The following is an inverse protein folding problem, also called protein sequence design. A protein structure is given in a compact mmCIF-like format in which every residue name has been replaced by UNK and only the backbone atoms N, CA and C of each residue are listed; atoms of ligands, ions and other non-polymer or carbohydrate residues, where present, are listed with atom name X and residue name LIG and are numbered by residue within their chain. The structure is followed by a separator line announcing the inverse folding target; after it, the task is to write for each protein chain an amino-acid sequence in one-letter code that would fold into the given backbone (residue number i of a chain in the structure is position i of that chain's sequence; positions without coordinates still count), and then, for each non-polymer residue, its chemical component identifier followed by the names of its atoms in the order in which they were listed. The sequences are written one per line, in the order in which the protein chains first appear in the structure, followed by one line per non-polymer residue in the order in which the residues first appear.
data_IF_263597379456
#
_entry.id   IF_263597379456
#
_cell.length_a   1.000
_cell.length_b   1.000
_cell.length_c   1.000
_cell.angle_alpha   90.00
_cell.angle_beta   90.00
_cell.angle_gamma   90.00
#
_symmetry.space_group_name_H-M   'P 1'
#
loop_
_entity.id
_entity.type
_entity.pdbx_description
1 polymer ?
#
# COMPACT_ATOMS: atom_id res chain seq x y z
N UNK A 1 -11.34 -10.39 27.36
CA UNK A 1 -12.29 -11.57 26.40
C UNK A 1 -11.40 -12.40 24.90
N UNK A 2 -10.58 -13.76 25.34
CA UNK A 2 -9.44 -14.29 24.91
C UNK A 2 -10.32 -14.93 23.16
N UNK A 3 -9.37 -15.09 22.57
CA UNK A 3 -9.68 -16.34 21.32
C UNK A 3 -8.24 -16.88 21.40
N UNK A 4 -7.49 -17.79 22.13
CA UNK A 4 -6.66 -18.48 22.60
C UNK A 4 -7.11 -19.94 21.30
N UNK A 5 -6.92 -20.12 19.66
CA UNK A 5 -7.00 -21.15 18.98
C UNK A 5 -5.52 -21.89 18.64
N UNK A 6 -5.19 -22.59 19.39
CA UNK A 6 -4.39 -24.00 18.09
C UNK A 6 -3.01 -23.23 18.44
N UNK A 7 -2.62 -24.13 19.35
CA UNK A 7 -0.90 -24.50 18.98
C UNK A 7 -0.58 -26.05 18.13
N UNK A 8 -0.85 -25.84 16.83
CA UNK A 8 -0.02 -26.98 15.49
C UNK A 8 0.70 -26.42 14.68
N UNK A 9 2.02 -26.99 14.20
CA UNK A 9 2.85 -26.50 14.62
C UNK A 9 2.80 -26.14 12.88
N UNK A 10 3.84 -25.04 12.21
CA UNK A 10 4.14 -25.01 10.78
C UNK A 10 4.79 -23.32 10.53
N UNK A 11 6.03 -23.47 10.59
CA UNK A 11 6.74 -22.27 9.84
C UNK A 11 6.93 -20.83 10.42
N UNK A 12 8.45 -20.51 10.85
CA UNK A 12 8.63 -19.55 11.04
C UNK A 12 8.58 -18.41 10.60
N UNK A 13 8.70 -18.70 8.93
CA UNK A 13 8.43 -17.37 8.09
C UNK A 13 7.03 -17.20 8.07
N UNK A 14 6.04 -18.09 8.53
CA UNK A 14 4.65 -17.14 8.69
C UNK A 14 4.52 -16.49 9.40
N UNK A 15 5.44 -16.42 10.86
CA UNK A 15 5.61 -15.53 11.80
C UNK A 15 6.20 -14.69 11.49
N UNK A 16 7.14 -14.75 10.41
CA UNK A 16 7.84 -13.60 10.16
C UNK A 16 7.13 -12.55 9.01
N UNK A 17 6.15 -12.83 8.49
CA UNK A 17 5.44 -11.66 7.89
C UNK A 17 4.22 -11.16 8.83
N UNK A 18 3.57 -11.64 9.66
CA UNK A 18 3.30 -11.10 10.72
C UNK A 18 4.04 -10.21 11.20
N UNK A 19 5.01 -10.39 12.04
CA UNK A 19 5.64 -9.32 12.40
C UNK A 19 6.18 -8.15 11.94
N UNK A 20 6.74 -8.22 10.40
CA UNK A 20 6.85 -7.36 9.67
C UNK A 20 5.77 -6.62 8.82
N UNK A 21 4.17 -6.98 9.14
CA UNK A 21 3.01 -6.31 9.39
C UNK A 21 2.84 -5.28 10.18
N UNK A 22 2.93 -5.82 11.28
CA UNK A 22 3.15 -5.41 13.22
C UNK A 22 3.57 -4.19 12.71
N UNK A 23 5.37 -4.18 12.63
CA UNK A 23 5.74 -2.92 12.29
C UNK A 23 5.47 -2.16 11.14
N UNK A 24 5.07 -2.51 10.45
CA UNK A 24 4.99 -1.72 9.15
C UNK A 24 3.42 -0.57 9.85
N UNK A 25 2.67 -1.11 10.44
CA UNK A 25 1.53 -0.47 11.16
C UNK A 25 2.18 0.16 11.76
N UNK A 26 3.09 -0.30 12.68
CA UNK A 26 3.59 0.72 14.36
C UNK A 26 4.40 1.77 13.44
N UNK A 27 4.90 1.58 11.96
CA UNK A 27 5.41 3.10 11.49
C UNK A 27 4.29 4.17 11.36
N UNK A 28 3.45 3.23 10.29
CA UNK A 28 2.68 4.00 9.92
C UNK A 28 1.62 4.87 10.76
N UNK A 29 1.40 4.16 12.33
CA UNK A 29 0.64 5.20 12.91
C UNK A 29 1.64 6.19 13.49
N UNK A 30 2.80 5.43 13.65
CA UNK A 30 4.06 6.95 14.66
C UNK A 30 4.08 7.92 13.52
N UNK A 31 4.20 7.90 12.27
CA UNK A 31 3.92 8.83 11.50
C UNK A 31 2.63 9.47 10.87
N UNK A 32 1.71 8.72 10.87
CA UNK A 32 -0.05 9.45 10.71
C UNK A 32 -0.14 10.99 11.27
N UNK A 33 0.00 11.51 12.53
CA UNK A 33 -0.33 12.70 13.10
C UNK A 33 0.34 14.10 12.95
N UNK A 34 1.97 13.41 12.59
CA UNK A 34 2.41 14.62 11.96
C UNK A 34 1.92 14.84 10.48
N UNK A 35 1.86 13.63 9.84
CA UNK A 35 1.14 14.07 8.41
C UNK A 35 0.05 14.48 8.17
N UNK A 36 -0.82 14.26 9.39
CA UNK A 36 -2.55 15.08 9.54
C UNK A 36 -2.12 16.50 9.56
N UNK A 37 -1.36 16.92 10.49
CA UNK A 37 -1.51 17.94 11.03
C UNK A 37 -0.74 18.61 9.88
N UNK A 38 0.11 18.36 9.50
CA UNK A 38 0.62 19.08 8.24
C UNK A 38 -0.42 19.36 7.08
N UNK A 39 -0.85 18.44 6.50
CA UNK A 39 -2.39 18.25 5.36
C UNK A 39 -3.32 19.34 5.73
N UNK A 40 -3.82 19.27 7.22
CA UNK A 40 -5.03 19.80 7.26
C UNK A 40 -4.28 21.74 7.80
N UNK A 41 -3.34 21.80 7.85
CA UNK A 41 -2.70 23.01 8.39
C UNK A 41 -2.74 24.06 6.72
N UNK A 42 -2.47 23.27 5.40
CA UNK A 42 -2.39 23.44 4.58
C UNK A 42 -3.85 24.06 3.83
N UNK A 43 -4.51 23.22 4.16
CA UNK A 43 -6.16 23.42 3.24
C UNK A 43 -6.03 22.60 2.06
N UNK A 44 -5.39 21.78 1.99
CA UNK A 44 -5.03 20.56 0.50
C UNK A 44 -5.91 19.30 0.50
N UNK A 45 -7.24 20.03 0.02
CA UNK A 45 -7.73 18.20 -0.49
C UNK A 45 -8.24 17.22 0.34
N UNK A 46 -8.70 16.41 -0.03
CA UNK A 46 -9.59 15.79 1.27
C UNK A 46 -8.11 14.41 1.44
N UNK A 47 -8.13 14.49 3.26
CA UNK A 47 -7.31 13.71 4.22
C UNK A 47 -6.82 12.48 3.70
N UNK A 48 -8.29 11.96 3.35
CA UNK A 48 -8.24 10.56 2.72
C UNK A 48 -7.49 9.74 1.71
N UNK A 49 -7.72 10.87 0.80
CA UNK A 49 -6.99 10.67 -0.50
C UNK A 49 -5.45 10.81 -0.80
N UNK A 50 -5.02 11.75 0.37
CA UNK A 50 -3.59 12.24 0.52
C UNK A 50 -2.86 11.03 1.46
N UNK A 51 -3.59 10.76 2.48
CA UNK A 51 -2.93 9.10 3.35
C UNK A 51 -2.94 8.13 2.09
N UNK A 52 -3.74 8.03 1.62
CA UNK A 52 -3.91 6.55 0.50
C UNK A 52 -3.00 6.62 -0.10
N UNK A 53 -2.52 7.95 -0.82
CA UNK A 53 -1.13 8.35 -2.13
C UNK A 53 0.00 7.61 -1.25
N UNK A 54 0.18 8.16 -0.12
CA UNK A 54 1.74 7.14 0.46
C UNK A 54 1.79 6.09 0.03
N UNK A 55 0.59 5.22 0.24
CA UNK A 55 0.87 3.85 0.88
C UNK A 55 0.46 2.65 -0.60
N UNK A 56 -0.20 3.88 -1.73
CA UNK A 56 -0.73 3.06 -2.79
C UNK A 56 0.40 3.23 -4.13
N UNK A 57 1.35 4.18 -3.72
CA UNK A 57 2.14 4.57 -4.65
C UNK A 57 3.37 4.00 -4.71
N UNK A 58 4.36 3.60 -3.06
CA UNK A 58 5.22 2.84 -2.93
C UNK A 58 4.79 1.11 -3.93
N UNK A 59 3.51 0.81 -3.25
CA UNK A 59 3.05 -0.33 -4.01
C UNK A 59 2.80 -0.65 -4.80
N UNK A 60 2.51 -0.07 -5.75
CA UNK A 60 1.90 0.16 -7.24
C UNK A 60 3.32 0.13 -8.10
N UNK A 61 4.07 1.24 -7.39
CA UNK A 61 5.72 1.43 -8.44
C UNK A 61 6.40 0.14 -7.67
N UNK A 62 6.07 -0.47 -6.93
CA UNK A 62 6.85 -1.65 -6.17
C UNK A 62 6.52 -3.13 -7.18
N UNK A 63 4.91 -3.31 -7.57
CA UNK A 63 4.30 -4.21 -8.46
C UNK A 63 4.79 -4.22 -9.68
N UNK A 64 5.15 -2.62 -10.32
CA UNK A 64 5.13 -2.48 -11.70
C UNK A 64 6.61 -2.80 -11.96
N UNK A 65 7.51 -3.02 -11.14
CA UNK A 65 9.13 -2.92 -11.32
C UNK A 65 8.67 -4.69 -11.51
N UNK A 66 8.55 -5.01 -10.42
CA UNK A 66 8.23 -6.75 -10.53
C UNK A 66 7.67 -7.23 -11.51
N UNK A 67 7.01 -6.32 -12.50
CA UNK A 67 6.49 -6.83 -14.14
C UNK A 67 6.54 -6.62 -14.76
N UNK A 68 8.08 -5.47 -15.26
CA UNK A 68 9.06 -5.22 -15.92
C UNK A 68 8.05 -3.82 -16.60
N UNK A 69 7.17 -3.33 -15.96
CA UNK A 69 6.33 -2.71 -16.15
C UNK A 69 4.57 -2.77 -17.28
N UNK A 70 4.83 -4.12 -16.81
CA UNK A 70 3.31 -4.66 -17.31
C UNK A 70 1.78 -4.86 -16.59
N UNK A 71 1.53 -3.35 -16.99
CA UNK A 71 0.43 -3.50 -16.15
C UNK A 71 -0.62 -4.50 -15.77
N UNK A 72 -0.78 -5.32 -16.81
CA UNK A 72 -1.55 -6.93 -16.98
C UNK A 72 -1.10 -7.38 -15.59
N UNK A 73 0.05 -8.10 -15.95
CA UNK A 73 1.08 -8.68 -14.90
C UNK A 73 0.86 -7.83 -13.31
N UNK A 74 1.48 -6.82 -13.31
CA UNK A 74 1.05 -5.97 -12.23
C UNK A 74 -0.28 -6.00 -11.06
N UNK A 75 -1.42 -5.81 -12.37
CA UNK A 75 -3.03 -6.10 -11.66
C UNK A 75 -3.13 -7.63 -11.39
N UNK A 76 -2.63 -8.28 -11.70
CA UNK A 76 -2.34 -9.83 -11.22
C UNK A 76 -1.62 -9.99 -10.25
N UNK A 77 -0.75 -9.69 -9.80
CA UNK A 77 -0.17 -9.68 -8.71
C UNK A 77 -0.38 -8.91 -7.61
N UNK A 78 -1.06 -7.82 -7.63
CA UNK A 78 -1.52 -7.06 -6.69
C UNK A 78 -3.26 -7.60 -6.39
N UNK A 79 -3.83 -8.93 -7.06
CA UNK A 79 -4.97 -8.81 -6.82
C UNK A 79 -6.40 -8.18 -7.14
N UNK A 80 -6.00 -7.10 -8.18
CA UNK A 80 -6.98 -5.96 -8.57
C UNK A 80 -6.99 -6.03 -10.12
N UNK A 81 -8.62 -5.50 -9.98
CA UNK A 81 -8.69 -4.99 -11.61
C UNK A 81 -7.84 -4.15 -12.67
N UNK A 82 -7.33 -4.65 -13.92
CA UNK A 82 -6.39 -4.03 -14.73
C UNK A 82 -6.94 -2.38 -14.66
N UNK A 83 -7.90 -2.41 -14.88
CA UNK A 83 -8.83 -0.54 -15.33
C UNK A 83 -8.46 0.02 -13.67
N UNK A 84 -8.92 -1.17 -13.20
CA UNK A 84 -8.83 -0.24 -11.12
C UNK A 84 -7.24 0.49 -10.78
N UNK A 85 -6.53 -0.69 -11.56
CA UNK A 85 -4.66 -0.31 -11.39
C UNK A 85 -4.55 1.15 -12.17
N UNK A 86 -4.69 0.73 -13.58
CA UNK A 86 -4.67 1.98 -14.64
C UNK A 86 -5.19 3.28 -14.18
N UNK A 87 -6.41 3.45 -13.74
CA UNK A 87 -7.08 4.53 -12.76
C UNK A 87 -5.99 4.93 -11.89
N UNK A 88 -5.98 4.19 -11.16
CA UNK A 88 -4.63 4.43 -9.78
C UNK A 88 -3.49 4.72 -10.10
N UNK A 89 -2.87 4.29 -10.92
CA UNK A 89 -1.47 5.16 -11.46
C UNK A 89 -1.81 6.45 -12.52
N UNK A 90 -2.78 6.68 -12.80
CA UNK A 90 -2.70 8.08 -13.76
C UNK A 90 -2.96 9.13 -12.58
N UNK A 91 -4.02 8.64 -11.34
CA UNK A 91 -4.32 9.33 -10.35
C UNK A 91 -2.87 10.11 -9.69
N UNK A 92 -1.84 8.79 -9.84
CA UNK A 92 -0.71 9.14 -9.09
C UNK A 92 0.71 9.80 -10.14
N UNK A 93 0.20 9.70 -10.95
CA UNK A 93 0.65 9.98 -12.25
C UNK A 93 2.49 9.17 -12.70
N UNK A 94 1.78 7.97 -11.97
CA UNK A 94 3.04 6.80 -12.55
C UNK A 94 2.44 6.29 -13.88
N UNK A 95 2.20 6.66 -14.49
CA UNK A 95 1.83 6.19 -15.54
C UNK A 95 2.65 7.37 -16.55
N UNK A 96 3.43 6.69 -17.91
CA UNK A 96 4.35 7.64 -18.69
C UNK A 96 3.41 8.26 -19.52
N UNK A 97 3.83 9.42 -19.84
CA UNK A 97 2.94 10.47 -20.83
C UNK A 97 2.79 10.17 -21.82
N UNK A 98 1.56 10.31 -22.88
CA UNK A 98 1.81 9.65 -23.79
C UNK A 98 2.92 10.37 -24.75
N UNK A 99 4.02 9.38 -25.96
CA UNK A 99 4.18 10.02 -26.82
C UNK A 99 3.39 10.14 -28.05
#
# INVERSE_FOLDING_TARGET
MAFAFGISGSSGAHMDGWRRAEEFERLVAAALPSFVEAVTAQGKGPLYRAVLALVEGPLLRHALALSGGNQLKAARLLGINRNTLRKRLRLLGLLPSPR
#
